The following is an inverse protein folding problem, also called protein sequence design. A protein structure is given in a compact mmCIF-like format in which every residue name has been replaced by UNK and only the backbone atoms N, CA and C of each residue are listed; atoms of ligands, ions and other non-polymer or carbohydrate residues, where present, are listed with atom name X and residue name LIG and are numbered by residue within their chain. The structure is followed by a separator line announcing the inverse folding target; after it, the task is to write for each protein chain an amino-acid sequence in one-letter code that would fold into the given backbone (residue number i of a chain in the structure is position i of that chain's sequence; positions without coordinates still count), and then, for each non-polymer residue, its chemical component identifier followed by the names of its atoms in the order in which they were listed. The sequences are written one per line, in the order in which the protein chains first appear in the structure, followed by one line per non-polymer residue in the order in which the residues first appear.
data_IF_742655806538
#
_entry.id   IF_742655806538
#
_cell.length_a   1.000
_cell.length_b   1.000
_cell.length_c   1.000
_cell.angle_alpha   90.00
_cell.angle_beta   90.00
_cell.angle_gamma   90.00
#
_symmetry.space_group_name_H-M   'P 1'
#
loop_
_entity.id
_entity.type
_entity.pdbx_description
1 polymer ?
#
# COMPACT_ATOMS: atom_id res chain seq x y z
N UNK A 1 -5.54 25.69 -7.47
CA UNK A 1 -5.17 24.48 -7.07
C UNK A 1 -4.05 23.76 -6.95
N UNK A 2 -3.40 23.53 -5.86
CA UNK A 2 -2.12 22.68 -5.38
C UNK A 2 -2.20 21.20 -6.08
N UNK A 3 -1.05 20.98 -6.55
CA UNK A 3 -0.67 19.75 -6.96
C UNK A 3 -0.71 18.82 -6.28
N UNK A 4 -1.59 17.89 -5.89
CA UNK A 4 -1.84 16.69 -4.88
C UNK A 4 -0.46 16.44 -4.49
N UNK A 5 1.02 16.57 -5.49
CA UNK A 5 2.65 15.81 -5.01
C UNK A 5 2.72 16.84 -3.82
N UNK A 6 2.27 18.33 -3.91
CA UNK A 6 2.73 19.52 -3.10
C UNK A 6 1.77 18.86 -1.73
N UNK A 7 0.60 18.71 -1.47
CA UNK A 7 0.07 18.03 -0.44
C UNK A 7 0.85 17.01 0.36
N UNK A 8 0.84 16.09 -0.30
CA UNK A 8 1.88 14.77 -0.17
C UNK A 8 3.22 15.29 1.00
N UNK A 9 3.58 16.14 0.60
CA UNK A 9 5.15 16.98 0.81
C UNK A 9 5.18 17.63 2.03
N UNK A 10 3.94 18.62 2.22
CA UNK A 10 3.36 19.41 3.63
C UNK A 10 3.14 18.12 4.62
N UNK A 11 2.12 17.25 4.38
CA UNK A 11 2.12 16.16 5.22
C UNK A 11 3.26 15.62 5.95
N UNK A 12 4.08 15.18 5.35
CA UNK A 12 5.33 14.72 5.79
C UNK A 12 5.96 15.89 6.23
N UNK A 13 6.38 17.09 6.07
CA UNK A 13 7.20 18.34 6.78
C UNK A 13 5.98 17.95 7.94
N UNK A 14 5.08 18.48 8.22
CA UNK A 14 4.45 18.60 9.23
C UNK A 14 4.36 17.39 10.31
N UNK A 15 4.10 16.02 9.79
CA UNK A 15 4.82 14.91 10.86
C UNK A 15 5.95 15.05 11.46
N UNK A 16 7.16 14.99 10.56
CA UNK A 16 8.57 15.32 10.32
C UNK A 16 9.06 16.51 11.64
N UNK A 17 7.81 17.62 11.57
CA UNK A 17 8.46 18.73 12.68
C UNK A 17 7.67 18.79 13.70
N UNK A 18 6.28 18.00 14.12
CA UNK A 18 6.13 17.53 15.14
C UNK A 18 6.70 16.20 15.74
N UNK A 19 7.33 15.53 15.02
CA UNK A 19 7.74 14.21 16.18
C UNK A 19 9.24 14.69 16.50
N UNK A 20 9.71 15.89 15.86
CA UNK A 20 10.88 16.23 16.36
C UNK A 20 10.72 17.46 18.00
N UNK A 21 9.71 17.88 17.67
CA UNK A 21 9.24 18.74 18.64
C UNK A 21 8.82 17.83 20.01
N UNK A 22 8.21 16.59 19.58
CA UNK A 22 7.29 15.72 20.87
C UNK A 22 8.63 14.62 21.53
N UNK A 23 9.92 14.53 20.33
CA UNK A 23 11.18 14.27 20.77
C UNK A 23 11.94 15.04 22.09
N UNK A 24 12.04 15.62 21.66
CA UNK A 24 12.58 17.20 22.15
C UNK A 24 12.45 17.06 23.65
N UNK A 25 11.18 16.60 23.66
CA UNK A 25 10.42 16.61 25.07
C UNK A 25 10.24 14.65 25.46
N UNK A 26 11.67 14.08 25.29
CA UNK A 26 11.18 12.84 25.11
C UNK A 26 10.82 11.56 24.86
N UNK A 27 9.82 11.62 24.14
CA UNK A 27 9.18 10.32 22.99
C UNK A 27 9.80 10.05 22.85
N UNK A 28 9.67 8.21 22.85
CA UNK A 28 10.18 7.36 21.80
C UNK A 28 9.73 7.48 20.86
N UNK A 29 10.07 6.70 19.65
CA UNK A 29 9.42 6.41 18.30
C UNK A 29 8.68 5.93 18.00
N UNK A 30 8.43 4.91 19.30
CA UNK A 30 7.21 3.77 19.15
C UNK A 30 5.64 5.43 19.77
N UNK A 31 5.94 5.59 20.62
CA UNK A 31 5.39 7.11 20.95
C UNK A 31 4.63 7.70 19.68
N UNK A 32 5.71 8.10 18.78
CA UNK A 32 5.79 9.37 18.40
C UNK A 32 5.06 8.46 17.03
N UNK A 33 5.34 7.08 16.70
CA UNK A 33 4.72 6.50 15.70
C UNK A 33 2.98 5.85 16.03
N UNK A 34 2.73 5.91 17.09
CA UNK A 34 1.16 5.67 17.42
C UNK A 34 0.50 6.78 17.69
N UNK A 35 1.26 7.91 17.97
CA UNK A 35 0.56 9.39 18.06
C UNK A 35 0.43 9.74 16.93
N UNK A 36 1.16 9.74 16.09
CA UNK A 36 1.00 10.38 14.52
C UNK A 36 0.26 9.34 13.42
N UNK A 37 0.14 8.15 13.69
CA UNK A 37 -0.51 7.11 13.12
C UNK A 37 0.50 6.56 11.91
N UNK A 38 1.88 6.47 12.25
CA UNK A 38 2.99 5.81 11.51
C UNK A 38 3.60 5.12 12.16
N UNK A 39 4.31 4.02 11.46
CA UNK A 39 4.95 2.99 11.82
C UNK A 39 6.47 3.72 12.55
N UNK A 40 7.40 3.22 13.08
CA UNK A 40 8.22 3.83 14.47
C UNK A 40 9.37 3.49 13.53
N UNK A 41 9.41 2.56 12.34
CA UNK A 41 10.43 2.99 11.36
C UNK A 41 10.19 4.31 11.13
N UNK A 42 9.18 4.62 10.45
CA UNK A 42 8.71 5.77 9.79
C UNK A 42 9.11 6.99 11.11
N UNK A 43 8.16 6.91 11.96
CA UNK A 43 9.15 8.27 12.94
C UNK A 43 10.46 8.21 12.99
N UNK A 44 11.05 7.21 13.23
CA UNK A 44 12.03 7.59 12.94
C UNK A 44 13.51 7.96 12.42
N UNK A 45 12.48 8.18 10.55
CA UNK A 45 13.21 8.31 9.83
C UNK A 45 12.75 10.02 9.53
N UNK A 46 12.09 10.88 10.53
CA UNK A 46 11.17 11.78 10.57
C UNK A 46 12.28 12.57 10.92
N UNK A 47 12.68 11.37 12.33
CA UNK A 47 13.89 12.36 13.40
C UNK A 47 14.93 12.60 12.37
N UNK A 48 15.44 11.69 11.59
CA UNK A 48 16.59 11.76 10.97
C UNK A 48 16.66 12.68 9.55
N UNK A 49 15.62 12.93 9.00
CA UNK A 49 15.37 13.64 7.71
C UNK A 49 15.36 15.43 8.24
N UNK A 50 15.90 15.96 7.73
CA UNK A 50 16.03 17.76 8.25
C UNK A 50 14.89 18.02 7.07
N UNK A 51 14.39 19.01 7.81
CA UNK A 51 12.90 19.45 7.50
C UNK A 51 13.57 21.08 6.29
N UNK A 52 12.70 20.59 5.18
CA UNK A 52 12.51 21.69 4.00
C UNK A 52 12.31 22.93 5.01
N UNK A 53 13.09 24.00 4.00
CA UNK A 53 12.64 25.38 4.08
C UNK A 53 11.31 25.71 3.12
N UNK A 54 10.22 26.49 3.30
CA UNK A 54 9.68 26.93 2.41
C UNK A 54 9.08 28.16 2.48
N UNK A 55 8.83 28.93 1.41
CA UNK A 55 8.60 30.73 1.75
C UNK A 55 7.49 30.89 2.33
N UNK A 56 7.50 32.07 2.91
CA UNK A 56 6.19 32.67 3.68
C UNK A 56 5.11 32.64 2.53
N UNK A 57 3.79 32.78 3.29
CA UNK A 57 3.18 32.65 4.39
C UNK A 57 3.62 30.64 5.20
N UNK A 58 4.35 30.16 3.82
CA UNK A 58 3.96 28.59 4.24
C UNK A 58 4.57 27.74 5.70
N UNK A 59 5.78 28.24 5.42
CA UNK A 59 6.78 28.33 6.51
C UNK A 59 6.29 28.36 7.78
N UNK A 60 6.04 29.75 8.35
CA UNK A 60 5.12 30.37 9.37
C UNK A 60 3.89 29.38 9.50
N UNK A 61 3.31 28.97 9.15
CA UNK A 61 1.65 28.07 9.05
C UNK A 61 2.19 26.70 9.81
N UNK A 62 3.54 26.13 8.77
CA UNK A 62 3.97 24.70 9.02
C UNK A 62 4.23 24.79 10.16
N UNK A 63 5.08 25.75 10.85
CA UNK A 63 5.40 25.95 12.44
C UNK A 63 5.09 25.67 13.34
N UNK A 64 3.59 26.58 13.27
CA UNK A 64 2.49 26.88 14.05
C UNK A 64 1.78 25.65 14.01
N UNK A 65 1.40 25.01 13.32
CA UNK A 65 0.59 23.74 12.82
C UNK A 65 1.17 23.01 13.73
N UNK A 66 2.73 22.65 13.18
CA UNK A 66 3.55 21.39 13.86
C UNK A 66 3.53 21.72 15.82
N UNK A 67 3.36 22.87 16.13
CA UNK A 67 3.81 23.15 17.58
C UNK A 67 2.13 23.37 18.40
N UNK A 68 0.88 23.35 17.76
CA UNK A 68 -0.38 23.16 18.21
C UNK A 68 -0.73 21.55 17.83
N UNK A 69 -0.05 21.47 16.90
CA UNK A 69 -0.21 19.34 16.63
C UNK A 69 0.43 18.99 17.56
N UNK A 70 1.69 19.32 18.26
CA UNK A 70 2.60 18.42 18.91
C UNK A 70 1.44 18.52 20.31
N UNK A 71 1.14 19.75 20.54
CA UNK A 71 0.30 20.02 22.17
C UNK A 71 -0.71 19.51 22.06
N UNK A 72 -1.88 19.84 21.43
CA UNK A 72 -2.91 18.56 21.15
C UNK A 72 -2.47 17.13 21.11
N UNK A 73 -1.57 15.90 20.97
CA UNK A 73 -1.29 14.55 20.94
C UNK A 73 -1.00 14.44 22.03
N UNK A 74 -0.11 15.66 23.18
CA UNK A 74 0.32 15.59 24.30
C UNK A 74 -1.49 15.27 25.29
N UNK A 75 -2.21 15.87 25.16
CA UNK A 75 -3.46 16.16 26.15
C UNK A 75 -4.55 15.17 25.20
N UNK A 76 -4.73 14.59 24.09
CA UNK A 76 -5.78 13.97 23.86
C UNK A 76 -5.57 12.85 22.61
N UNK A 77 -6.07 11.85 22.41
CA UNK A 77 -6.06 10.80 21.38
C UNK A 77 -6.99 11.87 20.24
N UNK A 78 -6.45 11.87 19.19
CA UNK A 78 -7.00 12.47 18.04
C UNK A 78 -7.02 11.76 17.15
N UNK A 79 -8.70 11.89 16.60
CA UNK A 79 -8.78 11.04 14.83
C UNK A 79 -8.93 11.43 14.12
N UNK A 80 -8.81 12.94 14.10
CA UNK A 80 -8.70 13.41 12.78
C UNK A 80 -8.44 14.82 12.63
N UNK A 81 -7.63 16.03 12.01
CA UNK A 81 -7.14 17.57 12.02
C UNK A 81 -7.59 18.04 11.06
N UNK A 82 -6.98 18.72 10.48
CA UNK A 82 -7.23 19.69 9.08
C UNK A 82 -6.27 20.82 9.64
N UNK A 83 -5.24 20.94 8.53
CA UNK A 83 -4.33 22.21 8.25
C UNK A 83 -5.08 22.99 7.58
N UNK A 84 -5.12 24.33 7.71
CA UNK A 84 -5.60 25.49 7.34
C UNK A 84 -4.69 26.45 6.68
N UNK A 85 -3.71 26.86 5.57
CA UNK A 85 -2.97 27.46 5.17
C UNK A 85 -3.45 28.64 4.30
N UNK A 86 -3.30 29.63 5.03
CA UNK A 86 -3.93 31.10 3.98
C UNK A 86 -2.69 31.51 3.36
N UNK A 87 -3.00 31.81 2.20
CA UNK A 87 -2.18 32.25 0.94
C UNK A 87 -3.01 33.48 0.40
N UNK A 88 -2.27 34.71 0.70
CA UNK A 88 -3.31 35.46 -0.13
C UNK A 88 -4.91 35.65 0.14
N UNK A 89 -5.56 36.05 -0.54
CA UNK A 89 -7.30 35.33 -0.20
C UNK A 89 -7.90 34.06 -0.67
N UNK A 90 -7.02 33.28 -0.54
CA UNK A 90 -7.07 31.68 -0.83
C UNK A 90 -7.34 30.93 0.71
N UNK A 91 -7.84 30.26 1.14
CA UNK A 91 -7.40 29.04 1.98
C UNK A 91 -7.28 27.75 1.34
N UNK A 92 -6.36 27.08 1.77
CA UNK A 92 -6.25 25.86 1.29
C UNK A 92 -6.25 25.21 2.45
N UNK A 93 -7.44 24.04 2.61
CA UNK A 93 -7.42 23.06 3.66
C UNK A 93 -7.04 21.72 3.53
N UNK A 94 -5.94 21.35 3.93
CA UNK A 94 -5.59 20.10 4.30
C UNK A 94 -5.84 18.87 5.24
N UNK A 95 -6.92 17.93 4.82
CA UNK A 95 -7.51 17.16 5.55
C UNK A 95 -6.46 15.78 6.41
N UNK A 96 -6.19 15.74 7.74
CA UNK A 96 -5.70 14.06 7.43
C UNK A 96 -6.52 14.01 8.72
N UNK A 97 -6.40 12.05 8.21
CA UNK A 97 -6.65 10.91 9.75
C UNK A 97 -5.40 10.74 10.25
N UNK A 98 -5.56 11.22 11.21
CA UNK A 98 -4.41 10.71 12.02
C UNK A 98 -4.59 9.21 12.73
N UNK A 99 -5.87 8.74 12.85
CA UNK A 99 -5.98 7.40 12.64
C UNK A 99 -5.73 6.96 11.15
N UNK A 100 -4.24 6.46 11.25
CA UNK A 100 -3.99 5.54 10.07
C UNK A 100 -5.35 4.16 9.74
N UNK A 101 -5.65 4.29 8.46
CA UNK A 101 -6.34 3.39 7.95
C UNK A 101 -5.98 1.91 7.75
N UNK A 102 -4.84 1.61 9.07
CA UNK A 102 -4.11 0.64 9.24
C UNK A 102 -4.86 -0.65 9.80
N UNK A 103 -5.61 -0.39 10.86
CA UNK A 103 -6.80 -1.50 11.28
C UNK A 103 -7.73 -1.79 10.64
N UNK A 104 -8.39 -0.55 9.29
CA UNK A 104 -9.17 -0.53 8.54
C UNK A 104 -8.52 -1.85 7.08
N UNK A 105 -7.23 -1.31 6.84
CA UNK A 105 -6.42 -2.33 5.77
C UNK A 105 -6.66 -3.79 6.18
N UNK A 106 -5.79 -3.68 7.31
CA UNK A 106 -5.71 -5.26 7.89
C UNK A 106 -6.81 -6.03 8.26
N UNK A 107 -8.11 -5.37 8.72
CA UNK A 107 -9.36 -6.13 8.58
C UNK A 107 -10.11 -5.88 6.72
N UNK A 108 -9.93 -5.28 6.02
CA UNK A 108 -9.95 -5.33 4.40
C UNK A 108 -9.21 -6.66 3.95
N UNK A 109 -8.04 -6.87 4.24
CA UNK A 109 -6.84 -7.69 3.86
C UNK A 109 -7.27 -9.38 4.20
N UNK A 110 -7.90 -9.07 5.42
CA UNK A 110 -8.85 -10.63 6.02
C UNK A 110 -9.87 -10.71 5.39
N UNK A 111 -10.79 -9.89 4.94
CA UNK A 111 -11.74 -9.91 4.59
C UNK A 111 -11.74 -10.62 2.95
N UNK A 112 -10.85 -9.63 2.14
CA UNK A 112 -10.25 -10.60 0.56
C UNK A 112 -9.55 -11.93 0.91
N UNK A 113 -8.89 -11.87 1.99
CA UNK A 113 -8.65 -13.81 1.85
C UNK A 113 -9.79 -14.45 2.24
N UNK A 114 -10.52 -14.03 3.12
CA UNK A 114 -11.72 -14.85 3.66
C UNK A 114 -12.79 -15.70 2.51
N UNK A 115 -13.07 -14.47 1.50
CA UNK A 115 -13.90 -14.15 0.30
C UNK A 115 -12.87 -15.11 -0.87
N UNK A 116 -11.62 -15.21 -1.21
CA UNK A 116 -11.59 -15.63 -2.25
C UNK A 116 -10.39 -17.25 -1.58
N UNK A 117 -10.94 -17.92 -0.06
CA UNK A 117 -9.89 -18.56 0.87
C UNK A 117 -10.49 -20.07 -0.11
N UNK A 118 -11.21 -20.25 -0.80
CA UNK A 118 -11.57 -21.93 -1.72
C UNK A 118 -11.30 -21.76 -3.00
N UNK A 119 -10.79 -19.83 -3.48
CA UNK A 119 -10.49 -20.05 -5.10
C UNK A 119 -8.59 -20.09 -5.10
N UNK A 120 -8.23 -19.67 -4.19
CA UNK A 120 -6.93 -19.60 -4.66
C UNK A 120 -5.63 -20.87 -4.06
N UNK A 121 -6.58 -21.98 -3.53
CA UNK A 121 -5.75 -23.21 -3.38
C UNK A 121 -5.78 -23.51 -5.38
N UNK A 122 -6.88 -23.10 -6.10
CA UNK A 122 -6.78 -23.86 -7.41
C UNK A 122 -5.27 -22.62 -7.94
N UNK A 123 -5.35 -21.63 -7.94
CA UNK A 123 -4.58 -20.34 -8.30
C UNK A 123 -3.23 -20.64 -7.95
N UNK A 124 -2.93 -21.13 -6.62
CA UNK A 124 -1.34 -21.23 -5.91
C UNK A 124 -0.33 -21.45 -7.00
N UNK A 125 0.73 -20.51 -6.82
CA UNK A 125 1.98 -21.02 -7.01
C UNK A 125 2.89 -21.59 -6.14
N UNK A 126 3.93 -22.52 -6.47
CA UNK A 126 4.64 -23.02 -5.92
C UNK A 126 5.31 -22.34 -4.88
N UNK A 127 5.70 -20.76 -5.08
CA UNK A 127 6.17 -19.71 -4.16
C UNK A 127 4.34 -19.35 -3.07
N UNK A 128 3.73 -19.82 -3.32
CA UNK A 128 2.57 -20.05 -2.64
C UNK A 128 1.78 -18.19 -3.19
N UNK A 129 0.86 -18.25 -2.73
CA UNK A 129 -0.36 -16.33 -2.62
C UNK A 129 0.27 -15.79 -1.81
N UNK A 130 0.34 -14.49 -2.09
CA UNK A 130 -0.28 -13.50 -1.10
C UNK A 130 -0.45 -12.09 -1.50
N UNK A 131 -1.50 -11.85 -0.43
CA UNK A 131 -2.30 -10.43 -1.03
C UNK A 131 -1.42 -9.22 -0.25
N UNK A 132 -1.66 -8.01 -0.56
CA UNK A 132 -1.12 -7.27 -0.28
C UNK A 132 -1.91 -5.54 -0.72
N UNK A 133 -1.78 -4.97 0.28
CA UNK A 133 -2.91 -3.65 0.15
C UNK A 133 -2.15 -2.57 1.14
N UNK A 134 -1.76 -1.66 0.26
CA UNK A 134 -1.48 -0.25 0.36
C UNK A 134 -2.27 0.90 1.24
N UNK A 135 -1.89 1.62 2.52
CA UNK A 135 -2.59 2.32 2.67
C UNK A 135 -2.46 3.93 1.95
N UNK A 136 -3.36 4.65 1.76
CA UNK A 136 -3.54 5.96 1.13
C UNK A 136 -2.23 6.47 0.64
N UNK A 137 -1.70 6.99 1.73
CA UNK A 137 0.01 7.79 1.47
C UNK A 137 1.12 6.72 1.19
N UNK A 138 0.99 5.33 1.01
CA UNK A 138 2.27 4.48 1.15
C UNK A 138 3.46 5.15 0.25
N UNK A 139 4.48 5.10 0.58
CA UNK A 139 5.32 5.60 0.48
C UNK A 139 6.62 4.12 0.46
N UNK A 140 6.60 3.43 1.29
CA UNK A 140 7.46 2.79 1.82
C UNK A 140 6.81 0.78 2.16
N UNK A 141 7.74 -0.12 1.77
CA UNK A 141 7.13 -1.63 2.37
C UNK A 141 6.28 -1.36 3.55
N UNK A 142 6.44 -0.38 4.91
CA UNK A 142 5.94 -0.38 5.99
C UNK A 142 4.59 -0.12 6.01
N UNK A 143 4.24 0.73 4.75
CA UNK A 143 2.69 1.19 4.63
C UNK A 143 1.50 0.41 3.63
N UNK A 144 2.39 -0.78 3.40
CA UNK A 144 2.01 -1.82 2.70
C UNK A 144 1.76 -3.04 3.77
N UNK A 145 0.41 -3.47 3.96
CA UNK A 145 -0.25 -4.81 4.87
C UNK A 145 0.25 -6.43 3.50
N UNK A 146 0.39 -7.10 4.25
CA UNK A 146 0.49 -8.50 3.64
C UNK A 146 0.30 -9.37 4.64
N UNK A 147 0.60 -10.53 4.31
CA UNK A 147 0.58 -11.69 4.89
C UNK A 147 1.69 -12.78 5.03
N UNK A 148 2.70 -12.32 6.11
CA UNK A 148 3.84 -12.88 6.58
C UNK A 148 3.60 -14.15 6.41
N UNK A 149 4.92 -15.16 5.46
CA UNK A 149 4.88 -16.68 5.15
C UNK A 149 3.57 -16.63 4.06
N UNK A 150 2.87 -16.42 3.54
CA UNK A 150 1.91 -16.03 2.72
C UNK A 150 0.73 -16.86 3.10
N UNK A 151 0.02 -17.22 2.25
CA UNK A 151 -1.23 -18.18 2.24
C UNK A 151 -1.24 -19.75 2.03
N UNK A 152 -1.21 -20.46 2.27
CA UNK A 152 -0.93 -22.05 2.40
C UNK A 152 -2.39 -22.94 1.72
N UNK A 153 -2.08 -23.52 1.22
CA UNK A 153 -3.29 -24.24 0.62
C UNK A 153 -3.16 -25.26 1.58
N UNK A 154 -4.63 -25.48 2.27
CA UNK A 154 -5.12 -26.68 3.40
C UNK A 154 -6.21 -27.37 2.78
N UNK A 155 -6.05 -28.68 2.05
CA UNK A 155 -6.80 -29.14 1.25
C UNK A 155 -7.97 -28.14 0.18
N UNK A 156 -9.13 -27.79 0.64
CA UNK A 156 -10.44 -26.74 -0.33
C UNK A 156 -9.94 -25.18 -0.15
N UNK A 157 -9.05 -24.71 0.73
CA UNK A 157 -8.58 -23.21 1.34
C UNK A 157 -7.38 -23.31 1.48
N UNK A 158 -7.25 -21.42 1.10
CA UNK A 158 -6.04 -21.21 1.45
C UNK A 158 -5.78 -20.53 2.95
N UNK A 159 -4.88 -21.20 4.04
CA UNK A 159 -4.62 -20.58 4.91
C UNK A 159 -3.62 -19.48 5.50
N UNK A 160 -3.74 -18.48 6.06
CA UNK A 160 -1.97 -17.89 6.70
C UNK A 160 -1.69 -18.91 7.46
N UNK A 161 -0.13 -18.63 7.80
CA UNK A 161 0.44 -18.90 9.03
C UNK A 161 0.39 -18.09 10.05
N UNK A 162 0.36 -16.58 10.13
CA UNK A 162 -0.02 -15.71 10.89
C UNK A 162 -1.03 -14.35 10.17
N UNK A 163 -1.35 -13.75 11.18
CA UNK A 163 -2.05 -12.39 10.88
C UNK A 163 -1.60 -11.50 10.10
N UNK A 164 -2.04 -10.62 9.31
CA UNK A 164 -1.71 -10.08 8.65
C UNK A 164 -0.73 -8.86 9.19
N UNK A 165 -0.08 -8.52 8.58
CA UNK A 165 0.28 -6.94 9.52
C UNK A 165 1.74 -6.12 8.13
N UNK A 166 1.32 -4.99 8.26
CA UNK A 166 2.34 -4.34 7.00
C UNK A 166 3.75 -4.29 7.23
N UNK A 167 4.35 -4.60 6.24
CA UNK A 167 5.95 -5.01 5.99
C UNK A 167 5.94 -6.48 5.68
N UNK A 168 4.46 -7.19 5.75
CA UNK A 168 4.63 -8.75 5.48
C UNK A 168 4.60 -9.13 4.23
N UNK A 169 5.35 -8.40 3.29
CA UNK A 169 5.85 -8.97 2.11
C UNK A 169 6.64 -8.07 1.43
N UNK A 170 7.64 -8.32 1.25
CA UNK A 170 9.06 -7.87 0.44
C UNK A 170 8.37 -7.33 -1.02
N UNK A 171 8.53 -8.41 -1.51
CA UNK A 171 8.19 -8.52 -2.76
C UNK A 171 6.72 -7.64 -3.80
N UNK A 172 5.69 -8.20 -3.07
CA UNK A 172 4.55 -7.37 -3.40
C UNK A 172 4.46 -6.04 -3.10
N UNK A 173 5.17 -5.91 -1.70
CA UNK A 173 5.18 -4.29 -1.47
C UNK A 173 6.29 -3.53 -2.69
N UNK A 174 7.40 -4.05 -3.36
CA UNK A 174 7.84 -3.15 -3.85
C UNK A 174 7.51 -3.25 -5.62
N UNK A 175 6.31 -4.20 -5.87
CA UNK A 175 5.86 -3.66 -7.10
C UNK A 175 4.71 -3.24 -6.91
N UNK A 176 3.83 -3.47 -5.72
CA UNK A 176 2.94 -2.29 -5.19
C UNK A 176 3.25 -1.05 -5.30
N UNK A 177 4.37 -0.35 -4.66
CA UNK A 177 5.18 0.82 -4.89
C UNK A 177 5.29 1.10 -6.10
N UNK A 178 6.30 0.44 -6.64
CA UNK A 178 6.26 0.76 -8.51
C UNK A 178 5.25 1.28 -8.95
N UNK A 179 3.87 0.34 -8.98
CA UNK A 179 2.72 0.53 -9.71
C UNK A 179 2.10 1.72 -9.48
N UNK A 180 2.16 2.27 -7.65
CA UNK A 180 1.53 3.56 -7.62
C UNK A 180 2.71 4.51 -7.65
N UNK A 181 3.80 4.86 -8.51
CA UNK A 181 4.65 5.83 -9.18
C UNK A 181 3.89 6.34 -10.44
N UNK A 182 3.13 5.20 -10.99
CA UNK A 182 2.03 5.53 -12.17
C UNK A 182 0.87 6.09 -11.97
N UNK A 183 0.13 5.19 -10.81
CA UNK A 183 -1.17 5.54 -10.19
C UNK A 183 -1.12 5.56 -8.76
N UNK A 184 -1.38 5.99 -8.14
CA UNK A 184 -1.22 6.43 -6.71
C UNK A 184 -2.43 5.99 -5.99
N UNK A 185 -3.78 5.68 -7.00
CA UNK A 185 -4.90 5.13 -6.26
C UNK A 185 -5.02 3.41 -5.96
N UNK A 186 -3.81 3.02 -6.97
CA UNK A 186 -3.64 1.47 -6.91
C UNK A 186 -3.35 1.27 -5.67
N UNK A 187 -3.92 0.20 -5.05
CA UNK A 187 -3.76 -0.24 -3.38
C UNK A 187 -4.15 -1.63 -3.11
N UNK A 188 -4.25 -2.80 -4.32
CA UNK A 188 -4.50 -3.88 -3.90
C UNK A 188 -3.14 -4.53 -5.15
N UNK A 189 -2.76 -5.71 -4.85
CA UNK A 189 -1.95 -6.53 -5.66
C UNK A 189 -2.24 -8.21 -5.00
N UNK A 190 -2.23 -9.45 -5.55
CA UNK A 190 -1.82 -10.42 -5.40
C UNK A 190 -1.54 -11.07 -6.01
N UNK A 191 -0.75 -12.34 -6.00
CA UNK A 191 0.74 -12.77 -6.62
C UNK A 191 -0.53 -14.31 -7.17
N UNK A 192 -0.48 -14.66 -8.15
CA UNK A 192 -1.30 -16.18 -8.74
C UNK A 192 -0.27 -16.80 -9.85
N UNK A 193 -0.48 -18.23 -9.78
CA UNK A 193 0.15 -19.11 -10.80
C UNK A 193 -0.24 -18.73 -11.90
N UNK A 194 0.89 -19.02 -13.21
CA UNK A 194 0.80 -18.58 -14.43
C UNK A 194 1.01 -19.47 -15.45
N UNK A 195 -0.22 -19.83 -16.17
CA UNK A 195 0.26 -20.77 -17.13
C UNK A 195 -0.66 -20.96 -18.28
N UNK A 196 -0.45 -21.54 -19.48
CA UNK A 196 -0.86 -21.10 -20.46
C UNK A 196 -2.83 -21.25 -20.38
N UNK A 197 -3.09 -22.30 -19.72
CA UNK A 197 -5.03 -21.89 -19.36
C UNK A 197 -5.43 -20.85 -18.69
N UNK A 198 -4.77 -20.67 -17.58
CA UNK A 198 -5.06 -18.90 -17.42
C UNK A 198 -4.58 -18.12 -18.31
N UNK A 199 -4.11 -18.00 -19.13
CA UNK A 199 -3.89 -16.98 -20.58
C UNK A 199 -4.88 -16.75 -21.08
N UNK A 200 -5.65 -17.84 -21.95
CA UNK A 200 -7.00 -18.08 -22.49
C UNK A 200 -7.88 -17.74 -21.41
N UNK A 201 -7.71 -18.05 -20.66
CA UNK A 201 -9.43 -17.67 -19.22
C UNK A 201 -9.01 -15.98 -19.21
N UNK A 202 -8.01 -15.19 -19.25
CA UNK A 202 -7.94 -13.58 -19.65
C UNK A 202 -8.20 -13.13 -20.30
N UNK A 203 -8.07 -14.08 -21.55
CA UNK A 203 -8.50 -13.39 -22.64
C UNK A 203 -9.63 -13.13 -23.10
N UNK A 204 -10.60 -14.81 -22.65
CA UNK A 204 -11.84 -14.23 -22.59
C UNK A 204 -12.88 -14.09 -21.97
N UNK A 205 -11.90 -13.39 -20.75
CA UNK A 205 -12.67 -12.35 -19.46
C UNK A 205 -12.60 -10.80 -20.16
N UNK A 206 -11.73 -10.56 -20.92
CA UNK A 206 -11.29 -9.04 -21.42
C UNK A 206 -10.16 -8.79 -20.58
N UNK A 207 -9.56 -9.12 -20.15
CA UNK A 207 -8.65 -8.25 -19.01
C UNK A 207 -7.77 -8.22 -19.77
N UNK A 208 -6.63 -7.05 -19.81
CA UNK A 208 -5.82 -6.38 -20.68
C UNK A 208 -4.68 -7.02 -19.23
N UNK A 209 -3.35 -7.75 -20.06
CA UNK A 209 -2.41 -7.90 -19.85
C UNK A 209 -1.27 -7.55 -20.09
N UNK A 210 -0.02 -6.85 -19.21
CA UNK A 210 1.42 -6.34 -19.46
C UNK A 210 2.48 -7.45 -19.21
N UNK A 211 3.05 -7.54 -19.71
CA UNK A 211 4.23 -8.63 -19.13
C UNK A 211 5.85 -7.70 -18.65
N UNK A 212 5.87 -8.12 -17.66
CA UNK A 212 6.61 -7.59 -16.72
C UNK A 212 8.34 -8.07 -17.17
N UNK A 213 9.34 -7.01 -17.43
CA UNK A 213 10.63 -7.70 -17.75
C UNK A 213 11.48 -8.24 -16.69
N UNK A 214 12.10 -8.63 -16.83
CA UNK A 214 13.05 -9.28 -15.74
C UNK A 214 14.62 -9.18 -15.35
N UNK A 215 14.94 -8.33 -15.22
CA UNK A 215 16.42 -7.94 -15.24
C UNK A 215 17.30 -8.45 -13.88
N UNK A 216 17.90 -9.25 -14.08
CA UNK A 216 18.39 -10.17 -12.73
C UNK A 216 17.58 -10.65 -11.80
N UNK A 217 17.88 -10.55 -10.90
CA UNK A 217 16.51 -10.96 -9.91
C UNK A 217 15.03 -9.96 -9.82
N UNK A 218 15.08 -8.76 -10.09
CA UNK A 218 14.35 -7.57 -10.10
C UNK A 218 13.32 -8.14 -11.60
N UNK A 219 11.99 -7.62 -11.23
CA UNK A 219 10.70 -7.33 -11.90
C UNK A 219 10.76 -6.28 -11.96
N UNK A 220 10.71 -5.38 -13.17
CA UNK A 220 10.30 -4.17 -14.09
C UNK A 220 9.12 -4.18 -14.90
N UNK A 221 8.42 -2.88 -14.43
CA UNK A 221 7.04 -2.33 -14.66
C UNK A 221 7.46 -1.52 -15.90
N UNK A 222 6.66 -1.81 -16.82
CA UNK A 222 6.69 -1.05 -18.19
C UNK A 222 5.59 0.00 -17.89
N UNK A 223 6.04 1.60 -18.22
CA UNK A 223 4.97 2.21 -17.96
C UNK A 223 4.00 2.46 -18.89
N UNK A 224 3.39 1.43 -19.58
CA UNK A 224 1.72 0.87 -20.07
C UNK A 224 1.26 -0.07 -18.95
N UNK A 225 0.76 0.29 -18.10
CA UNK A 225 0.41 -0.33 -17.10
C UNK A 225 -1.37 -0.11 -16.50
N UNK A 226 -1.20 1.01 -16.67
CA UNK A 226 -1.96 2.14 -16.38
C UNK A 226 -3.68 1.84 -16.95
N UNK A 227 -3.77 0.59 -17.69
CA UNK A 227 -4.97 0.26 -18.58
C UNK A 227 -4.86 -1.16 -18.69
N UNK A 228 -4.42 -2.15 -17.50
CA UNK A 228 -4.39 -2.81 -17.29
C UNK A 228 -5.01 -3.33 -16.00
N UNK A 229 -5.24 -4.56 -15.65
CA UNK A 229 -5.52 -5.16 -14.24
C UNK A 229 -4.30 -6.17 -13.76
N UNK A 230 -3.90 -6.68 -15.26
CA UNK A 230 -2.85 -7.88 -14.56
C UNK A 230 -1.62 -7.67 -14.99
N UNK A 231 -0.68 -8.78 -14.34
CA UNK A 231 1.06 -8.25 -14.68
C UNK A 231 1.17 -9.77 -15.06
N UNK A 232 2.16 -10.28 -16.16
CA UNK A 232 2.80 -11.76 -16.44
C UNK A 232 4.10 -11.15 -15.90
N UNK A 233 5.18 -12.08 -15.08
CA UNK A 233 6.31 -12.24 -15.09
C UNK A 233 6.25 -14.03 -15.95
N UNK A 234 6.78 -14.19 -16.96
CA UNK A 234 7.23 -15.49 -17.67
C UNK A 234 7.91 -16.23 -16.91
N UNK A 235 8.84 -15.84 -16.04
CA UNK A 235 9.65 -16.63 -15.26
C UNK A 235 10.96 -16.44 -15.87
N UNK A 236 11.59 -17.44 -15.55
CA UNK A 236 13.09 -17.74 -16.18
C UNK A 236 13.48 -18.87 -15.17
N UNK A 237 15.18 -18.42 -15.33
CA UNK A 237 16.30 -19.69 -14.33
C UNK A 237 15.92 -19.64 -13.06
N UNK A 238 15.86 -20.77 -12.51
CA UNK A 238 15.15 -20.25 -10.96
C UNK A 238 13.93 -19.83 -10.53
N UNK A 239 12.88 -19.04 -11.66
CA UNK A 239 12.09 -18.48 -11.10
C UNK A 239 11.00 -18.98 -11.58
N UNK A 240 9.78 -19.60 -11.01
CA UNK A 240 8.61 -19.63 -11.50
C UNK A 240 7.61 -18.56 -11.97
N UNK A 241 7.18 -18.89 -13.26
CA UNK A 241 6.22 -18.06 -13.79
C UNK A 241 4.93 -17.86 -12.76
N UNK A 242 4.59 -16.23 -12.89
CA UNK A 242 3.84 -15.78 -12.04
C UNK A 242 2.22 -14.55 -12.29
N UNK A 243 1.45 -14.52 -12.20
CA UNK A 243 0.26 -13.64 -12.66
C UNK A 243 0.49 -12.61 -11.45
N UNK A 244 0.46 -11.43 -11.47
CA UNK A 244 0.07 -10.20 -10.77
C UNK A 244 -1.28 -9.57 -11.18
N UNK A 245 -2.39 -9.85 -10.38
CA UNK A 245 -3.58 -8.83 -10.11
C UNK A 245 -3.79 -8.00 -9.44
N UNK A 246 -3.94 -6.79 -9.59
CA UNK A 246 -3.78 -5.70 -9.04
C UNK A 246 -4.96 -4.45 -9.34
N UNK A 247 -5.66 -3.60 -8.75
CA UNK A 247 -6.43 -2.36 -8.87
C UNK A 247 -6.57 -1.46 -7.91
N UNK A 248 -7.27 -0.34 -7.99
CA UNK A 248 -7.72 0.75 -6.90
C UNK A 248 -8.37 -0.04 -6.00
N UNK A 249 -9.45 -0.88 -6.58
CA UNK A 249 -10.22 -1.63 -5.84
C UNK A 249 -10.08 -3.38 -5.12
N UNK A 250 -10.10 -3.27 -4.04
CA UNK A 250 -9.75 -5.11 -3.55
C UNK A 250 -11.18 -5.65 -4.06
N UNK A 251 -12.27 -5.34 -4.28
CA UNK A 251 -13.48 -5.78 -4.83
C UNK A 251 -13.26 -6.37 -6.39
N UNK A 252 -12.36 -5.84 -7.15
CA UNK A 252 -12.47 -6.10 -8.42
C UNK A 252 -11.06 -6.83 -8.66
N UNK A 253 -10.24 -7.06 -7.74
CA UNK A 253 -9.09 -8.01 -7.58
C UNK A 253 -9.89 -9.05 -7.33
N UNK A 254 -10.95 -8.95 -6.39
CA UNK A 254 -11.47 -10.48 -5.85
C UNK A 254 -12.07 -11.14 -7.44
N UNK A 255 -12.97 -10.08 -7.87
CA UNK A 255 -13.73 -10.93 -8.75
C UNK A 255 -13.09 -11.19 -10.29
N UNK A 256 -12.14 -10.74 -10.34
CA UNK A 256 -10.89 -11.70 -11.35
C UNK A 256 -10.79 -12.59 -10.87
N UNK A 257 -10.31 -12.81 -9.99
CA UNK A 257 -9.83 -13.79 -9.32
C UNK A 257 -10.60 -15.14 -9.01
N UNK A 258 -11.99 -14.62 -9.03
CA UNK A 258 -13.28 -15.37 -8.66
C UNK A 258 -13.28 -16.22 -9.89
N UNK A 259 -13.56 -15.04 -11.03
CA UNK A 259 -13.74 -15.30 -12.37
C UNK A 259 -12.49 -16.53 -13.18
N UNK A 260 -11.39 -16.03 -12.74
CA UNK A 260 -10.64 -17.19 -13.05
C UNK A 260 -10.40 -18.36 -12.53
N UNK A 261 -10.94 -18.49 -11.33
CA UNK A 261 -11.14 -19.98 -10.65
C UNK A 261 -12.38 -20.53 -11.04
N UNK A 262 -13.32 -19.98 -11.33
CA UNK A 262 -14.89 -20.70 -11.67
C UNK A 262 -14.30 -20.72 -13.32
N UNK A 263 -14.05 -20.18 -13.91
CA UNK A 263 -13.49 -20.64 -15.50
C UNK A 263 -12.38 -22.00 -15.53
N UNK A 264 -11.60 -22.25 -14.38
CA UNK A 264 -10.76 -23.33 -14.49
C UNK A 264 -11.28 -24.58 -14.15
N UNK A 265 -12.40 -24.49 -13.03
CA UNK A 265 -13.69 -25.76 -12.15
C UNK A 265 -14.39 -26.17 -13.62
N UNK A 266 -15.14 -25.03 -14.71
CA UNK A 266 -15.70 -25.39 -15.74
C UNK A 266 -15.06 -26.15 -17.20
N UNK A 267 -13.88 -25.88 -16.79
CA UNK A 267 -12.90 -26.36 -17.88
C UNK A 267 -12.06 -27.86 -17.51
N UNK A 268 -12.43 -28.50 -15.51
CA UNK A 268 -11.86 -29.26 -15.45
C UNK A 268 -13.38 -30.92 -15.27
#
# INVERSE_FOLDING_TARGET
MMPAELNGTLIKELRGRTCRILSDEGWTQSNLGNALGVSQVMAGNYLHTLPKKYSEPIESNLQEASISLADILKTKEVSKWSLNINVDEQVISINFPLHDDREQILSQLTAVRRRLESALPLLSPQVRVNIAIASNHAASRSDIAAFPGRLTPIGDKARPISSPKFGGSSQLSDLLLELRKQDSKISTIINLRWDPMISEILEKLDIKMVKLKRIDEDLVISKNVLNSNAMIDEGGYGFEPSLYVFSSESDLVCQIVENIASSMREMA
#
